data_IF_156548102519
#
_entry.id   IF_156548102519
#
_cell.length_a   1.000
_cell.length_b   1.000
_cell.length_c   1.000
_cell.angle_alpha   90.00
_cell.angle_beta   90.00
_cell.angle_gamma   90.00
#
_symmetry.space_group_name_H-M   'P 1'
#
loop_
_entity.id
_entity.type
_entity.pdbx_description
1 polymer ?
#
# COMPACT_ATOMS: atom_id res chain seq x y z
N UNK A 1 15.29 -5.21 -7.44
CA UNK A 1 15.50 -4.62 -5.60
C UNK A 1 13.59 -4.34 -5.43
N UNK A 2 13.12 -4.70 -4.74
CA UNK A 2 11.40 -4.79 -3.99
C UNK A 2 11.39 -3.56 -3.38
N UNK A 3 10.04 -2.93 -3.68
CA UNK A 3 9.55 -2.41 -3.24
C UNK A 3 7.81 -2.02 -2.99
N UNK A 4 7.28 -1.85 -1.88
CA UNK A 4 5.96 -1.78 -1.28
C UNK A 4 5.27 -0.21 -2.09
N UNK A 5 4.01 -0.35 -2.68
CA UNK A 5 3.68 1.15 -3.30
C UNK A 5 2.07 0.63 -2.47
N UNK A 6 2.34 1.93 -1.76
CA UNK A 6 1.02 1.79 -0.56
C UNK A 6 0.30 2.50 -0.85
N UNK A 7 -0.94 2.55 -1.04
CA UNK A 7 -2.76 2.90 -1.97
C UNK A 7 -3.54 3.38 -0.59
N UNK A 8 -4.30 4.11 -0.07
CA UNK A 8 -4.97 4.48 1.16
C UNK A 8 -6.30 4.61 0.45
N UNK A 9 -7.07 4.59 1.38
CA UNK A 9 -8.81 5.30 0.73
C UNK A 9 -8.62 7.01 0.57
N UNK A 10 -7.46 7.40 0.81
CA UNK A 10 -7.63 8.86 0.25
C UNK A 10 -7.39 9.15 -0.83
N UNK A 11 -8.54 10.05 -1.40
CA UNK A 11 -8.72 10.15 -2.71
C UNK A 11 -7.40 11.43 -3.30
N UNK A 12 -6.84 12.06 -2.74
CA UNK A 12 -5.77 13.01 -2.79
C UNK A 12 -6.59 14.48 -3.10
N UNK A 13 -6.81 15.15 -4.51
CA UNK A 13 -7.63 16.46 -4.64
C UNK A 13 -8.84 16.05 -4.96
N UNK A 14 -9.19 14.42 -4.64
CA UNK A 14 -10.29 14.35 -5.18
C UNK A 14 -11.03 14.05 -3.94
N UNK A 15 -12.22 15.04 -3.58
CA UNK A 15 -12.83 15.00 -2.54
C UNK A 15 -14.19 13.98 -2.60
N UNK A 16 -14.94 13.58 -3.72
CA UNK A 16 -16.11 13.32 -3.91
C UNK A 16 -15.76 11.46 -3.79
N UNK A 17 -16.24 10.80 -3.17
CA UNK A 17 -16.26 8.90 -3.00
C UNK A 17 -16.42 8.85 -4.50
N UNK A 18 -15.59 7.56 -5.01
CA UNK A 18 -16.08 7.24 -5.85
C UNK A 18 -17.65 6.54 -6.70
N UNK A 19 -18.17 5.93 -6.07
CA UNK A 19 -19.76 6.15 -6.05
C UNK A 19 -20.49 7.03 -5.93
N UNK A 20 -20.39 8.69 -6.26
CA UNK A 20 -20.78 9.45 -6.47
C UNK A 20 -20.33 10.00 -8.15
N UNK A 21 -19.10 9.58 -8.67
CA UNK A 21 -18.62 9.59 -9.85
C UNK A 21 -19.65 9.13 -11.06
N UNK A 22 -19.56 9.79 -12.63
CA UNK A 22 -19.84 9.28 -13.41
C UNK A 22 -19.47 7.75 -13.98
N UNK A 23 -20.62 6.79 -14.63
CA UNK A 23 -20.20 5.75 -15.11
C UNK A 23 -18.41 5.98 -15.46
N UNK A 24 -18.62 6.29 -16.59
CA UNK A 24 -17.37 6.60 -17.51
C UNK A 24 -16.27 7.62 -16.71
N UNK A 25 -16.33 8.06 -15.89
CA UNK A 25 -15.31 8.37 -14.95
C UNK A 25 -14.77 7.10 -14.52
N UNK A 26 -15.94 6.50 -13.77
CA UNK A 26 -15.43 5.39 -12.91
C UNK A 26 -14.35 3.90 -14.01
N UNK A 27 -15.26 4.26 -15.00
CA UNK A 27 -14.67 3.31 -16.23
C UNK A 27 -13.34 3.43 -17.04
N UNK A 28 -13.29 4.96 -16.93
CA UNK A 28 -11.96 5.09 -16.95
C UNK A 28 -10.52 5.55 -16.11
N UNK A 29 -11.07 5.39 -15.11
CA UNK A 29 -9.92 4.57 -13.74
C UNK A 29 -10.09 3.62 -13.53
N UNK A 30 -10.77 2.48 -13.90
CA UNK A 30 -10.36 0.79 -13.59
C UNK A 30 -9.75 0.51 -15.00
N UNK A 31 -9.90 1.04 -16.11
CA UNK A 31 -8.93 1.20 -16.99
C UNK A 31 -7.81 1.41 -17.18
N UNK A 32 -7.43 2.30 -16.57
CA UNK A 32 -6.55 3.50 -16.68
C UNK A 32 -5.47 1.83 -15.61
N UNK A 33 -5.95 1.52 -14.51
CA UNK A 33 -5.52 0.39 -13.69
C UNK A 33 -5.30 -0.67 -14.22
N UNK A 34 -6.13 -1.40 -15.22
CA UNK A 34 -6.43 -2.25 -15.92
C UNK A 34 -5.24 -2.31 -16.68
N UNK A 35 -4.86 -1.30 -17.26
CA UNK A 35 -3.49 -1.01 -18.37
C UNK A 35 -2.46 -1.26 -17.55
N UNK A 36 -2.49 -0.31 -16.75
CA UNK A 36 -0.68 -0.17 -15.58
C UNK A 36 -0.70 -2.14 -15.17
N UNK A 37 -1.47 -2.52 -14.85
CA UNK A 37 -1.31 -3.78 -13.94
C UNK A 37 -0.78 -4.70 -14.88
N UNK A 38 -1.49 -4.54 -16.17
CA UNK A 38 -0.99 -5.31 -17.02
C UNK A 38 0.35 -5.06 -18.35
N UNK A 39 1.01 -3.71 -17.64
CA UNK A 39 2.42 -3.19 -18.49
C UNK A 39 3.16 -4.32 -17.22
N UNK A 40 2.70 -3.95 -16.02
CA UNK A 40 3.63 -4.18 -14.78
C UNK A 40 3.59 -5.67 -14.86
N UNK A 41 2.43 -6.25 -14.97
CA UNK A 41 2.58 -8.03 -15.08
C UNK A 41 3.45 -7.97 -16.17
N UNK A 42 3.19 -7.83 -17.35
CA UNK A 42 4.21 -8.13 -18.72
C UNK A 42 5.41 -7.95 -19.13
N UNK A 43 6.09 -6.69 -18.05
CA UNK A 43 7.59 -6.60 -17.91
C UNK A 43 7.86 -7.62 -16.84
N UNK A 44 7.13 -8.40 -15.98
CA UNK A 44 7.78 -8.98 -14.91
C UNK A 44 8.06 -8.34 -13.71
N UNK A 45 7.91 -6.83 -13.66
CA UNK A 45 8.22 -5.64 -12.47
C UNK A 45 7.08 -6.44 -11.24
N UNK A 46 5.99 -7.02 -11.34
CA UNK A 46 4.56 -6.74 -10.48
C UNK A 46 5.17 -8.20 -9.65
N UNK A 47 5.06 -8.20 -8.76
CA UNK A 47 5.53 -9.20 -7.34
C UNK A 47 4.08 -9.64 -7.12
N UNK A 48 3.54 -8.57 -6.17
CA UNK A 48 2.14 -8.84 -5.48
C UNK A 48 1.04 -7.37 -6.18
N UNK A 49 -0.45 -8.06 -6.55
CA UNK A 49 -1.03 -6.94 -5.52
C UNK A 49 -2.15 -7.12 -5.14
N UNK A 50 -2.87 -6.47 -3.99
CA UNK A 50 -3.57 -6.74 -3.21
C UNK A 50 -4.74 -5.43 -3.40
N UNK A 51 -5.96 -5.80 -2.88
CA UNK A 51 -7.09 -5.09 -2.78
C UNK A 51 -7.54 -5.33 -1.10
N UNK A 52 -7.88 -4.25 -0.25
CA UNK A 52 -8.20 -4.74 0.71
C UNK A 52 -9.84 -4.41 1.40
N UNK A 53 -10.21 -4.77 2.33
CA UNK A 53 -11.93 -4.86 2.54
C UNK A 53 -11.17 -3.71 3.30
N UNK A 54 -12.65 -2.60 3.48
CA UNK A 54 -12.95 -1.74 4.10
C UNK A 54 -12.34 -1.46 5.92
N UNK A 55 -12.29 -0.15 6.08
CA UNK A 55 -12.05 -0.22 7.64
C UNK A 55 -12.88 -0.40 8.55
N UNK A 56 -14.33 -0.56 8.08
CA UNK A 56 -15.54 -1.34 8.67
C UNK A 56 -15.17 -2.66 8.97
N UNK A 57 -14.83 -3.54 8.00
CA UNK A 57 -14.55 -5.21 8.05
C UNK A 57 -12.88 -5.20 9.07
N UNK A 58 -12.33 -4.23 9.49
CA UNK A 58 -10.96 -4.36 10.12
C UNK A 58 -11.09 -4.83 11.55
N UNK A 59 -10.41 -5.73 11.97
CA UNK A 59 -10.18 -5.98 13.35
C UNK A 59 -8.94 -5.59 14.02
N UNK A 60 -8.50 -4.87 14.79
CA UNK A 60 -7.67 -4.65 15.54
C UNK A 60 -7.60 -5.72 16.57
N UNK A 61 -6.58 -6.00 16.80
CA UNK A 61 -6.15 -7.05 18.05
C UNK A 61 -4.89 -6.49 19.03
N UNK A 62 -5.01 -7.14 20.25
CA UNK A 62 -3.84 -6.55 21.12
C UNK A 62 -3.79 -7.81 22.23
N UNK A 63 -3.04 -7.92 22.69
CA UNK A 63 -2.74 -9.26 23.56
C UNK A 63 -1.47 -9.61 24.09
N UNK A 64 -1.75 -9.64 25.48
CA UNK A 64 -0.31 -9.39 26.53
C UNK A 64 0.69 -10.96 26.52
N UNK A 65 0.11 -12.01 26.01
CA UNK A 65 0.29 -13.48 25.25
C UNK A 65 -0.27 -14.17 27.06
N UNK A 66 -0.92 -13.52 27.44
CA UNK A 66 -0.97 -14.40 28.70
C UNK A 66 -2.54 -14.73 29.26
N UNK A 67 -3.28 -13.62 28.81
CA UNK A 67 -4.90 -13.70 28.33
C UNK A 67 -5.21 -13.91 27.28
N UNK A 68 -6.54 -14.04 27.17
CA UNK A 68 -7.40 -13.94 25.54
C UNK A 68 -7.38 -12.48 25.09
N UNK A 69 -7.04 -12.36 23.79
CA UNK A 69 -6.79 -11.20 22.90
C UNK A 69 -7.81 -10.45 23.06
N UNK A 70 -7.63 -8.84 23.52
CA UNK A 70 -8.37 -7.61 22.89
C UNK A 70 -9.09 -7.54 21.63
N UNK A 71 -10.00 -7.92 21.13
CA UNK A 71 -10.62 -7.68 19.59
C UNK A 71 -11.39 -6.56 19.73
N UNK A 72 -10.78 -5.25 19.14
CA UNK A 72 -11.69 -4.15 18.73
C UNK A 72 -11.74 -3.81 17.06
N UNK A 73 -13.42 -3.58 17.11
CA UNK A 73 -13.85 -3.65 15.68
C UNK A 73 -13.41 -2.17 14.84
N UNK A 74 -12.73 -1.74 13.68
CA UNK A 74 -12.08 -0.61 12.86
C UNK A 74 -13.67 0.55 12.30
N UNK A 75 -12.93 1.57 12.87
CA UNK A 75 -11.93 2.07 12.57
C UNK A 75 -11.21 3.01 14.06
N UNK A 76 -10.22 3.55 14.38
CA UNK A 76 -9.84 3.86 15.79
C UNK A 76 -10.39 5.85 15.20
N UNK A 77 -10.32 6.33 16.14
CA UNK A 77 -10.79 7.69 15.63
C UNK A 77 -9.51 8.49 15.06
N UNK A 78 -8.51 7.79 15.58
CA UNK A 78 -6.82 8.57 15.31
C UNK A 78 -6.26 8.18 14.18
N UNK A 79 -6.72 7.44 13.42
CA UNK A 79 -5.89 6.65 12.22
C UNK A 79 -6.64 7.25 11.22
N UNK A 80 -5.84 8.72 10.63
CA UNK A 80 -6.33 8.97 9.63
C UNK A 80 -6.41 8.54 8.55
N UNK A 81 -5.55 7.86 7.91
CA UNK A 81 -5.28 6.74 6.82
C UNK A 81 -5.32 5.58 6.90
N UNK A 82 -6.58 4.53 6.27
CA UNK A 82 -6.68 3.38 6.33
C UNK A 82 -6.01 2.96 4.68
N UNK A 83 -5.12 1.90 4.43
CA UNK A 83 -4.86 0.99 3.99
C UNK A 83 -5.96 0.37 2.92
N UNK A 84 -5.91 0.99 1.47
CA UNK A 84 -7.11 0.60 0.36
C UNK A 84 -6.33 -0.51 -0.23
N UNK A 85 -4.74 -0.78 -0.28
CA UNK A 85 -4.53 -1.55 -0.95
C UNK A 85 -2.87 -1.17 -1.39
N UNK A 86 -1.92 -2.66 -1.67
CA UNK A 86 -0.65 -2.36 -1.72
C UNK A 86 -0.22 -2.89 -3.05
N UNK A 87 0.99 -2.96 -3.68
CA UNK A 87 1.42 -3.44 -4.65
C UNK A 87 3.05 -3.70 -4.33
N UNK A 88 3.51 -4.61 -4.75
CA UNK A 88 4.77 -5.14 -4.26
C UNK A 88 5.32 -5.54 -6.11
N UNK A 89 6.42 -4.16 -5.95
CA UNK A 89 7.19 -4.40 -7.34
C UNK A 89 8.64 -4.80 -7.23
N UNK A 90 9.17 -5.20 -7.99
CA UNK A 90 11.00 -5.91 -8.24
C UNK A 90 11.82 -5.00 -9.25
N UNK A 91 12.25 -4.22 -9.34
CA UNK A 91 12.55 -2.86 -10.31
C UNK A 91 13.98 -3.03 -10.50
N UNK A 92 15.00 -2.33 -10.84
CA UNK A 92 16.18 -2.22 -11.39
C UNK A 92 16.81 -1.03 -10.45
N UNK A 93 16.07 -0.07 -10.17
CA UNK A 93 16.11 1.31 -9.47
C UNK A 93 14.85 1.80 -8.73
N UNK A 94 15.41 2.64 -7.68
CA UNK A 94 14.19 3.29 -6.98
C UNK A 94 13.34 4.20 -7.79
N UNK A 95 14.16 5.27 -8.99
CA UNK A 95 13.07 5.89 -9.54
C UNK A 95 12.45 4.94 -10.57
N UNK A 96 12.49 3.81 -10.63
CA UNK A 96 11.34 3.40 -11.80
C UNK A 96 10.43 2.53 -10.44
N UNK A 97 10.63 2.24 -9.25
CA UNK A 97 10.01 1.98 -8.30
C UNK A 97 8.86 3.83 -8.10
N UNK A 98 9.64 4.83 -8.14
CA UNK A 98 9.00 6.11 -8.18
C UNK A 98 8.18 6.50 -8.83
N UNK A 99 8.65 5.99 -10.65
CA UNK A 99 7.76 6.23 -11.85
C UNK A 99 6.07 5.61 -11.63
N UNK A 100 6.58 4.17 -11.46
CA UNK A 100 5.39 3.37 -11.01
C UNK A 100 4.62 3.88 -10.12
N UNK A 101 4.86 4.53 -8.93
CA UNK A 101 4.23 5.21 -7.93
C UNK A 101 3.46 6.44 -8.81
N UNK A 102 4.11 7.38 -9.40
CA UNK A 102 3.48 8.49 -10.23
C UNK A 102 2.02 8.24 -10.76
N UNK A 103 2.57 7.31 -11.44
CA UNK A 103 1.66 6.83 -12.48
C UNK A 103 0.10 5.95 -11.62
N UNK A 104 0.45 5.30 -10.50
CA UNK A 104 -1.00 5.23 -9.71
C UNK A 104 -1.26 6.34 -8.85
N UNK A 105 -0.63 7.32 -8.29
CA UNK A 105 -0.80 8.65 -8.02
C UNK A 105 -1.73 9.36 -9.21
N UNK A 106 -1.44 9.13 -10.66
CA UNK A 106 -2.02 9.98 -11.59
C UNK A 106 -2.98 9.49 -11.85
N UNK A 107 -3.62 8.28 -11.55
CA UNK A 107 -5.22 7.63 -12.32
C UNK A 107 -6.25 8.64 -12.09
N UNK A 108 -6.93 8.49 -13.22
CA UNK A 108 -7.99 9.62 -13.82
C UNK A 108 -8.78 9.74 -12.61
N UNK A 109 -9.06 11.01 -12.32
CA UNK A 109 -10.63 10.43 -11.32
C UNK A 109 -11.57 11.37 -12.18
N UNK A 110 -12.90 12.35 -11.69
CA UNK A 110 -13.87 12.84 -12.07
C UNK A 110 -13.33 14.49 -12.99
N UNK A 111 -13.79 14.26 -14.37
CA UNK A 111 -13.40 14.85 -15.38
C UNK A 111 -11.94 14.46 -16.12
N UNK A 112 -11.38 13.36 -15.94
CA UNK A 112 -10.45 13.02 -16.55
C UNK A 112 -8.92 13.72 -15.88
N UNK A 113 -9.13 14.32 -14.62
CA UNK A 113 -8.00 14.76 -14.11
C UNK A 113 -7.53 13.50 -13.13
N UNK A 114 -6.19 14.15 -12.81
CA UNK A 114 -5.29 12.94 -12.16
C UNK A 114 -5.49 13.43 -10.67
N UNK A 115 -6.16 12.33 -9.73
CA UNK A 115 -6.52 12.08 -8.21
C UNK A 115 -5.14 12.59 -7.17
N UNK A 116 -3.91 12.40 -7.93
CA UNK A 116 -2.76 13.03 -7.08
C UNK A 116 -3.02 12.17 -5.78
N UNK A 117 -2.84 11.01 -5.93
CA UNK A 117 -3.38 10.52 -4.50
C UNK A 117 -1.68 10.08 -4.11
N UNK A 118 -1.49 10.63 -2.61
CA UNK A 118 -0.39 9.94 -2.07
C UNK A 118 -0.31 8.88 -2.17
N UNK A 119 1.12 8.38 -2.55
CA UNK A 119 1.60 6.83 -3.13
C UNK A 119 2.35 6.69 -1.82
N UNK A 120 2.97 6.04 -0.53
CA UNK A 120 4.16 5.62 -0.03
C UNK A 120 4.85 4.73 -0.90
N UNK A 121 6.01 5.08 -0.97
CA UNK A 121 6.99 4.29 -1.70
C UNK A 121 8.23 3.67 -0.81
N UNK A 122 7.76 2.12 -0.33
CA UNK A 122 9.04 1.92 0.84
C UNK A 122 9.32 0.50 0.17
N UNK A 123 11.09 0.99 0.13
CA UNK A 123 11.49 -0.20 -0.37
C UNK A 123 11.16 -1.58 1.27
N UNK A 124 11.24 -3.00 0.33
CA UNK A 124 11.47 -3.83 1.03
C UNK A 124 13.19 -4.27 1.22
N UNK A 125 13.12 -4.29 2.31
CA UNK A 125 14.34 -4.69 2.80
C UNK A 125 14.45 -6.49 2.98
N UNK A 126 15.27 -7.06 1.92
CA UNK A 126 14.99 -8.50 1.99
C UNK A 126 15.98 -8.87 2.90
N UNK A 127 17.20 -8.38 3.12
CA UNK A 127 17.57 -8.72 4.32
C UNK A 127 17.19 -8.33 5.84
N UNK A 128 16.51 -9.52 6.25
CA UNK A 128 16.43 -9.94 7.41
C UNK A 128 17.31 -10.62 7.54
N UNK A 129 17.90 -11.06 9.22
CA UNK A 129 18.71 -11.67 9.11
C UNK A 129 18.22 -13.14 8.97
N UNK A 130 19.07 -13.97 7.88
CA UNK A 130 19.01 -15.26 7.59
C UNK A 130 19.26 -16.19 8.52
N UNK A 131 19.68 -16.59 9.79
CA UNK A 131 19.58 -17.43 10.47
C UNK A 131 19.45 -16.82 11.68
N UNK A 132 20.25 -17.44 13.10
CA UNK A 132 19.60 -17.27 14.08
C UNK A 132 20.78 -16.65 15.03
N UNK A 133 21.84 -16.78 13.80
CA UNK A 133 23.04 -15.69 14.84
C UNK A 133 23.06 -14.10 14.09
N UNK A 134 22.17 -14.12 13.05
CA UNK A 134 22.36 -12.70 12.54
C UNK A 134 21.05 -11.97 13.35
N UNK A 135 19.85 -13.01 13.52
CA UNK A 135 18.83 -12.58 14.21
C UNK A 135 18.96 -11.95 15.99
N UNK A 136 19.82 -13.01 16.58
CA UNK A 136 20.65 -12.56 17.98
C UNK A 136 21.14 -11.19 17.82
N UNK A 137 21.90 -11.30 16.12
CA UNK A 137 22.62 -9.79 16.01
C UNK A 137 22.13 -8.75 16.09
N UNK A 138 21.27 -8.54 15.03
CA UNK A 138 19.83 -7.55 15.16
C UNK A 138 19.35 -7.29 16.67
N UNK A 139 18.90 -8.06 17.22
CA UNK A 139 18.28 -7.85 17.88
C UNK A 139 19.56 -7.38 19.70
N UNK A 140 20.51 -7.46 19.83
CA UNK A 140 21.23 -7.21 20.09
C UNK A 140 21.84 -5.69 19.94
N UNK A 141 21.77 -5.26 19.02
CA UNK A 141 21.90 -3.92 18.06
C UNK A 141 21.06 -3.36 18.84
N UNK A 142 20.01 -3.88 18.60
CA UNK A 142 18.50 -3.04 18.97
C UNK A 142 18.52 -2.76 20.57
N UNK A 143 19.29 -3.78 21.41
CA UNK A 143 19.25 -3.34 22.39
C UNK A 143 20.80 -2.73 23.51
N UNK A 144 21.76 -2.69 22.15
CA UNK A 144 22.90 -1.80 23.01
C UNK A 144 22.55 -0.25 23.01
N UNK A 145 21.81 0.54 22.25
CA UNK A 145 21.21 1.71 22.11
C UNK A 145 20.63 2.35 23.65
N UNK A 146 20.42 2.02 24.49
CA UNK A 146 20.22 2.48 26.06
C UNK A 146 21.30 3.01 27.01
#
# INVERSE_FOLDING_TARGET
>A
MRYLLVVNFDGGVVGTPMDEWKPEEITAHLDYYKALHQELVSSGELVDSQVLAGPNLAKIVTSDGLTAPVITDGPFQEFKEWLAGYQIVDVESEDRAIEIAAKISAVPGPGGLATQQPIQVRQVMDQAPSDVSQMEAFLQQVGDQH
#
